data_IF_408226801377
#
_entry.id   IF_408226801377
#
_cell.length_a   1.000
_cell.length_b   1.000
_cell.length_c   1.000
_cell.angle_alpha   90.00
_cell.angle_beta   90.00
_cell.angle_gamma   90.00
#
_symmetry.space_group_name_H-M   'P 1'
#
loop_
_entity.id
_entity.type
_entity.pdbx_description
1 polymer ?
#
# COMPACT_ATOMS: atom_id res chain seq x y z
N UNK A 1 23.15 -17.25 -9.26
CA UNK A 1 22.90 -18.18 -7.71
C UNK A 1 23.79 -17.22 -7.33
N UNK A 2 23.32 -16.97 -5.73
CA UNK A 2 24.36 -16.13 -5.00
C UNK A 2 25.13 -17.54 -4.33
N UNK A 3 26.01 -16.82 -4.42
CA UNK A 3 27.54 -17.86 -3.74
C UNK A 3 27.73 -17.85 -2.61
N UNK A 4 27.45 -16.72 -2.18
CA UNK A 4 27.61 -16.05 -0.68
C UNK A 4 26.50 -16.64 0.22
N UNK A 5 26.44 -17.15 1.64
CA UNK A 5 25.39 -17.13 2.31
C UNK A 5 24.53 -15.87 2.61
N UNK A 6 25.41 -14.91 2.56
CA UNK A 6 24.69 -13.77 3.42
C UNK A 6 23.95 -13.48 1.90
N UNK A 7 24.16 -13.29 0.76
CA UNK A 7 23.57 -13.23 -0.09
C UNK A 7 22.39 -14.38 -0.11
N UNK A 8 22.19 -15.45 0.00
CA UNK A 8 21.41 -16.17 -0.46
C UNK A 8 20.38 -16.10 0.80
N UNK A 9 20.57 -15.18 2.11
CA UNK A 9 19.79 -15.05 2.91
C UNK A 9 19.37 -13.88 2.52
N UNK A 10 19.84 -12.93 1.72
CA UNK A 10 19.22 -11.32 0.90
C UNK A 10 18.23 -11.79 0.31
N UNK A 11 18.28 -13.04 -0.43
CA UNK A 11 17.12 -12.77 -1.57
C UNK A 11 15.86 -13.12 -0.65
N UNK A 12 15.68 -14.41 0.39
CA UNK A 12 14.62 -14.61 0.72
C UNK A 12 14.09 -13.66 1.94
N UNK A 13 15.02 -12.43 2.21
CA UNK A 13 14.34 -11.70 3.02
C UNK A 13 14.02 -10.06 1.76
N UNK A 14 14.57 -10.65 0.37
CA UNK A 14 13.74 -9.41 -0.22
C UNK A 14 12.51 -10.45 -0.60
N UNK A 15 12.56 -11.06 -0.85
CA UNK A 15 11.33 -11.50 -1.42
C UNK A 15 9.53 -11.75 -0.41
N UNK A 16 9.98 -11.72 1.03
CA UNK A 16 9.29 -11.44 1.92
C UNK A 16 8.87 -9.89 2.13
N UNK A 17 9.92 -8.91 1.86
CA UNK A 17 10.03 -7.87 2.07
C UNK A 17 9.01 -7.02 1.11
N UNK A 18 9.09 -7.65 -0.39
CA UNK A 18 8.44 -7.47 -1.29
C UNK A 18 6.97 -7.77 -1.47
N UNK A 19 6.63 -8.72 -1.48
CA UNK A 19 5.52 -9.33 -0.39
C UNK A 19 4.25 -8.36 0.20
N UNK A 20 5.35 -8.28 1.13
CA UNK A 20 4.55 -7.26 2.04
C UNK A 20 4.22 -6.08 1.76
N UNK A 21 5.39 -5.35 0.76
CA UNK A 21 5.05 -4.11 0.44
C UNK A 21 4.03 -3.82 -0.77
N UNK A 22 4.21 -5.03 -1.77
CA UNK A 22 2.71 -5.57 -3.03
C UNK A 22 1.51 -5.31 -2.00
N UNK A 23 1.15 -5.94 -1.36
CA UNK A 23 0.35 -5.87 -0.46
C UNK A 23 -0.38 -4.34 -0.25
N UNK A 24 0.47 -3.92 0.86
CA UNK A 24 -0.10 -2.41 0.97
C UNK A 24 0.11 -1.69 0.03
N UNK A 25 1.26 -1.47 -1.03
CA UNK A 25 0.64 -0.86 -2.28
C UNK A 25 -0.84 -1.08 -3.16
N UNK A 26 -1.27 -2.30 -3.11
CA UNK A 26 -2.64 -2.89 -3.50
C UNK A 26 -3.84 -2.23 -2.59
N UNK A 27 -3.70 -2.03 -0.93
CA UNK A 27 -4.74 -1.81 -0.62
C UNK A 27 -4.69 -0.50 -0.83
N UNK A 28 -3.81 0.60 -0.29
CA UNK A 28 -3.61 1.58 -0.99
C UNK A 28 -4.58 2.37 -2.42
N UNK A 29 -4.10 1.45 -3.03
CA UNK A 29 -4.63 1.75 -4.89
C UNK A 29 -5.99 1.38 -5.20
N UNK A 30 -6.41 0.31 -4.06
CA UNK A 30 -7.64 -0.04 -3.99
C UNK A 30 -8.62 1.17 -3.45
N UNK A 31 -8.06 1.65 -1.83
CA UNK A 31 -8.60 2.61 -1.02
C UNK A 31 -9.10 3.80 -1.71
N UNK A 32 -7.91 3.97 -3.03
CA UNK A 32 -7.87 5.57 -3.55
C UNK A 32 -9.41 5.20 -4.83
N UNK A 33 -9.30 3.67 -5.40
CA UNK A 33 -10.31 3.61 -6.51
C UNK A 33 -11.47 3.68 -5.80
N UNK A 34 -11.87 3.62 -4.40
CA UNK A 34 -13.24 3.90 -3.81
C UNK A 34 -13.28 5.25 -3.82
N UNK A 35 -13.02 5.81 -3.42
CA UNK A 35 -12.90 7.35 -2.85
C UNK A 35 -13.10 7.52 -4.56
N UNK A 36 -12.30 7.54 -5.91
CA UNK A 36 -12.86 7.77 -6.95
C UNK A 36 -13.97 7.38 -7.68
N UNK A 37 -14.29 6.19 -7.73
CA UNK A 37 -15.78 5.57 -8.04
C UNK A 37 -17.06 6.26 -6.87
N UNK A 38 -16.48 6.55 -5.93
CA UNK A 38 -17.74 7.35 -4.81
C UNK A 38 -17.84 9.13 -5.30
N UNK A 39 -17.14 9.77 -5.88
CA UNK A 39 -16.76 10.84 -6.62
C UNK A 39 -17.75 10.97 -7.89
N UNK A 40 -17.19 9.98 -8.84
CA UNK A 40 -17.78 10.23 -9.53
C UNK A 40 -19.62 9.57 -9.57
N UNK A 41 -19.63 8.91 -9.05
CA UNK A 41 -21.06 8.68 -8.74
C UNK A 41 -22.18 9.37 -8.02
N UNK A 42 -21.20 10.81 -7.84
CA UNK A 42 -21.81 11.90 -6.75
C UNK A 42 -22.47 11.68 -5.47
N UNK A 43 -21.93 10.78 -4.63
CA UNK A 43 -22.01 10.59 -3.50
C UNK A 43 -21.50 11.36 -2.48
N UNK A 44 -21.80 12.22 -1.91
CA UNK A 44 -20.71 13.07 -1.31
C UNK A 44 -20.38 12.60 -0.01
N UNK A 45 -21.55 11.73 0.63
CA UNK A 45 -21.56 11.20 1.85
C UNK A 45 -20.57 10.11 2.10
N UNK A 46 -20.97 9.23 1.03
CA UNK A 46 -19.92 7.87 0.96
C UNK A 46 -18.52 8.34 0.58
N UNK A 47 -17.90 9.42 -0.10
CA UNK A 47 -16.96 9.77 -0.84
C UNK A 47 -16.39 10.57 0.42
N UNK A 48 -16.98 11.08 1.12
CA UNK A 48 -15.86 11.58 2.27
C UNK A 48 -15.56 10.63 3.61
N UNK A 49 -16.82 9.60 3.36
CA UNK A 49 -16.24 8.41 4.63
C UNK A 49 -14.89 7.50 3.76
N UNK A 50 -15.04 7.54 2.83
CA UNK A 50 -14.01 6.90 1.85
C UNK A 50 -12.93 7.43 1.56
N UNK A 51 -12.97 8.47 2.04
CA UNK A 51 -11.66 9.71 1.54
C UNK A 51 -10.88 9.34 3.24
N UNK A 52 -11.58 9.67 4.22
CA UNK A 52 -10.96 9.29 5.62
C UNK A 52 -10.62 7.69 5.83
N UNK A 53 -11.31 6.84 5.17
CA UNK A 53 -10.29 5.51 5.28
C UNK A 53 -9.20 5.46 4.67
N UNK A 54 -8.89 6.16 3.12
CA UNK A 54 -7.78 6.44 2.25
C UNK A 54 -7.08 6.76 2.82
N UNK A 55 -7.02 8.30 3.80
CA UNK A 55 -6.04 9.17 4.25
C UNK A 55 -5.20 8.47 5.14
N UNK A 56 -6.22 7.27 5.99
CA UNK A 56 -5.28 6.56 7.24
C UNK A 56 -4.70 5.21 6.70
N UNK A 57 -4.98 4.73 5.89
CA UNK A 57 -4.21 3.65 4.78
C UNK A 57 -2.98 4.26 4.24
N UNK A 58 -3.21 5.24 3.32
CA UNK A 58 -1.98 6.08 3.32
C UNK A 58 -0.32 6.22 3.75
N UNK A 59 -1.46 7.05 5.47
CA UNK A 59 -0.75 7.44 6.74
C UNK A 59 0.09 6.00 7.05
N UNK A 60 -0.59 4.64 7.44
CA UNK A 60 0.10 3.24 7.77
C UNK A 60 0.91 3.20 6.62
N UNK A 61 1.11 3.02 5.76
CA UNK A 61 1.92 3.32 4.09
C UNK A 61 3.55 3.83 4.46
N UNK A 62 3.29 5.64 4.74
CA UNK A 62 4.05 5.96 5.04
C UNK A 62 4.73 5.71 5.70
N UNK A 63 4.29 5.87 7.36
CA UNK A 63 4.89 5.01 8.58
C UNK A 63 6.09 3.64 8.46
N UNK A 64 5.07 2.96 7.58
CA UNK A 64 6.13 1.43 7.32
C UNK A 64 7.08 1.43 6.23
N UNK A 65 7.39 2.95 5.61
CA UNK A 65 7.99 3.08 4.50
C UNK A 65 7.90 3.00 3.31
N UNK A 66 6.85 2.14 3.37
CA UNK A 66 6.20 1.91 1.63
C UNK A 66 6.44 2.95 0.09
N UNK A 67 5.38 4.10 0.97
CA UNK A 67 6.05 5.60 0.84
C UNK A 67 7.12 6.40 1.25
N UNK A 68 7.60 7.25 0.51
CA UNK A 68 8.41 8.58 1.09
C UNK A 68 7.18 9.85 1.42
N UNK A 69 7.86 10.45 2.44
CA UNK A 69 7.29 11.49 2.97
C UNK A 69 7.70 12.90 2.48
#
# INVERSE_FOLDING_TARGET
MPNIKSAKKRILVAETRAARNKAIRSKVKTAVKKVEAAVAAKDKAAAQAALLAATSEIDKATSKGVYHK
#
